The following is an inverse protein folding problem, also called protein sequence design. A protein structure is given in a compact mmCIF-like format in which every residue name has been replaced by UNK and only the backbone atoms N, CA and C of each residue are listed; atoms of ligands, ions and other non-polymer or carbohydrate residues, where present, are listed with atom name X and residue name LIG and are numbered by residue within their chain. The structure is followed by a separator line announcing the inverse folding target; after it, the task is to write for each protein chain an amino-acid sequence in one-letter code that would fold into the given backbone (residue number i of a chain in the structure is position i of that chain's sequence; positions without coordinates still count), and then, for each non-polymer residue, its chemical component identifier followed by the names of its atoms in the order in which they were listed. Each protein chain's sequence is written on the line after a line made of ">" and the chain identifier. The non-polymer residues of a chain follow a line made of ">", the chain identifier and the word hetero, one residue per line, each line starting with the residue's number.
data_IF_840426919064
#
_entry.id   IF_840426919064
#
_cell.length_a   1.000
_cell.length_b   1.000
_cell.length_c   1.000
_cell.angle_alpha   90.00
_cell.angle_beta   90.00
_cell.angle_gamma   90.00
#
_symmetry.space_group_name_H-M   'P 1'
#
loop_
_entity.id
_entity.type
_entity.pdbx_description
1 polymer ?
#
# COMPACT_ATOMS: atom_id res chain seq x y z
N UNK A 1 -4.31 0.95 -6.66
CA UNK A 1 -2.79 1.02 -5.80
C UNK A 1 -2.82 1.67 -4.79
N UNK A 2 -3.49 2.80 -4.41
CA UNK A 2 -3.29 3.39 -2.56
C UNK A 2 -4.17 2.51 -1.86
N UNK A 3 -5.36 2.57 -2.91
CA UNK A 3 -6.67 1.63 -1.80
C UNK A 3 -6.55 0.47 -1.48
N UNK A 4 -5.29 -0.45 -2.66
CA UNK A 4 -4.86 -1.67 -2.34
C UNK A 4 -4.00 -1.98 -1.37
N UNK A 5 -3.21 -0.69 -1.34
CA UNK A 5 -2.28 -1.11 -0.60
C UNK A 5 -2.47 -0.92 1.29
N UNK A 6 -3.31 -0.35 1.32
CA UNK A 6 -4.31 -0.09 3.01
C UNK A 6 -5.10 -1.16 2.95
N UNK A 7 -5.00 -1.48 1.92
CA UNK A 7 -6.76 -3.04 1.95
C UNK A 7 -5.84 -4.08 2.59
N UNK A 8 -4.34 -4.27 2.61
CA UNK A 8 -3.81 -5.44 2.49
C UNK A 8 -3.01 -4.80 3.48
N UNK A 9 -2.70 -3.63 4.19
CA UNK A 9 -2.49 -3.55 5.39
C UNK A 9 -3.47 -3.93 6.51
N UNK A 10 -4.15 -3.31 6.36
CA UNK A 10 -5.74 -3.33 7.24
C UNK A 10 -6.31 -4.57 7.56
N UNK A 11 -6.54 -5.25 6.57
CA UNK A 11 -7.65 -6.38 6.33
C UNK A 11 -6.59 -7.39 6.46
N UNK A 12 -6.14 -7.68 5.32
CA UNK A 12 -5.06 -8.45 5.38
C UNK A 12 -3.69 -9.21 6.11
N UNK A 13 -3.31 -7.95 6.71
CA UNK A 13 -2.39 -7.73 7.63
C UNK A 13 -1.04 -7.68 7.17
N UNK A 14 -0.50 -7.60 6.15
CA UNK A 14 0.58 -8.07 5.06
C UNK A 14 1.82 -6.45 5.43
N UNK A 15 2.52 -6.95 6.08
CA UNK A 15 3.65 -6.11 6.64
C UNK A 15 4.47 -5.01 5.21
N UNK A 16 5.00 -3.96 5.48
CA UNK A 16 5.40 -3.22 4.39
C UNK A 16 5.93 -3.92 2.88
N UNK A 17 7.78 -4.98 3.77
CA UNK A 17 8.01 -5.74 2.80
C UNK A 17 7.21 -6.23 1.70
N UNK A 18 5.90 -6.91 2.57
CA UNK A 18 5.04 -8.23 1.90
C UNK A 18 4.37 -7.41 0.57
N UNK A 19 3.89 -6.21 1.14
CA UNK A 19 3.51 -5.29 0.12
C UNK A 19 3.92 -4.27 -0.92
N UNK A 20 5.83 -4.04 -0.54
CA UNK A 20 6.57 -3.86 -1.58
C UNK A 20 6.47 -5.09 -2.14
N UNK A 21 7.14 -6.15 -1.50
CA UNK A 21 7.62 -7.44 -2.98
C UNK A 21 6.06 -8.05 -3.25
N UNK A 22 4.90 -7.44 -3.53
CA UNK A 22 3.66 -7.93 -3.98
C UNK A 22 3.33 -6.56 -5.52
N UNK A 23 3.65 -5.64 -4.88
CA UNK A 23 3.35 -4.53 -5.75
C UNK A 23 4.56 -4.30 -6.70
N UNK A 24 5.89 -5.24 -6.40
CA UNK A 24 6.98 -5.27 -7.38
C UNK A 24 6.65 -6.65 -8.51
N UNK A 25 6.12 -7.86 -8.13
CA UNK A 25 5.79 -8.50 -8.84
C UNK A 25 4.65 -8.90 -9.94
N UNK A 26 4.41 -6.86 -10.01
CA UNK A 26 3.47 -6.74 -11.43
C UNK A 26 3.54 -5.39 -12.18
N UNK A 27 4.82 -4.37 -12.39
CA UNK A 27 4.93 -3.64 -12.51
C UNK A 27 3.81 -2.66 -13.56
N UNK A 28 3.34 -3.82 -14.43
CA UNK A 28 2.24 -3.21 -15.38
C UNK A 28 0.76 -2.22 -14.67
N UNK A 29 0.73 -3.16 -13.68
CA UNK A 29 -0.04 -2.55 -13.05
C UNK A 29 -0.34 -1.68 -11.87
N UNK A 30 0.88 -1.59 -11.23
CA UNK A 30 1.76 -0.93 -10.05
C UNK A 30 3.23 -0.59 -10.36
N UNK A 31 3.22 0.13 -11.35
CA UNK A 31 4.46 1.17 -12.06
C UNK A 31 5.45 1.58 -10.34
N UNK A 32 6.35 1.07 -10.07
CA UNK A 32 7.45 2.26 -9.55
C UNK A 32 7.28 3.90 -9.56
N UNK A 33 7.68 4.03 -8.27
CA UNK A 33 7.54 5.32 -8.52
C UNK A 33 8.60 6.29 -9.02
N UNK A 34 8.54 6.98 -9.47
CA UNK A 34 9.66 8.05 -10.37
C UNK A 34 10.65 6.85 -11.80
N UNK A 35 11.63 7.29 -11.32
CA UNK A 35 12.54 6.41 -11.86
C UNK A 35 13.19 5.36 -11.64
N UNK A 36 12.70 4.66 -9.98
CA UNK A 36 12.76 3.14 -9.43
C UNK A 36 12.37 2.26 -10.76
N UNK A 37 13.46 1.13 -10.39
CA UNK A 37 13.28 0.04 -11.46
C UNK A 37 12.55 -1.05 -9.99
N UNK A 38 12.61 -0.74 -9.06
CA UNK A 38 11.87 -1.74 -8.26
C UNK A 38 11.23 -0.77 -6.78
N UNK A 39 9.94 -1.00 -6.17
CA UNK A 39 9.30 -0.81 -5.61
C UNK A 39 10.39 0.14 -4.21
N UNK A 40 10.26 0.81 -3.76
CA UNK A 40 11.39 0.99 -2.41
C UNK A 40 10.41 0.73 -1.17
N UNK A 41 10.60 0.22 -0.33
CA UNK A 41 9.77 -0.13 1.19
C UNK A 41 9.49 1.14 1.64
N UNK A 42 10.51 2.64 1.80
CA UNK A 42 10.18 3.66 1.84
C UNK A 42 8.93 4.08 1.47
N UNK A 43 9.19 3.91 0.24
CA UNK A 43 7.40 4.55 -0.46
C UNK A 43 6.47 4.03 0.09
N UNK A 44 6.31 2.61 -0.48
CA UNK A 44 5.30 2.00 0.82
C UNK A 44 4.97 2.45 2.22
N UNK A 45 6.22 2.83 3.48
CA UNK A 45 5.62 3.04 4.70
C UNK A 45 5.42 4.94 4.08
N UNK A 46 5.58 5.36 3.43
CA UNK A 46 5.41 6.89 2.84
C UNK A 46 3.67 7.03 2.38
N UNK A 47 3.04 6.10 1.85
CA UNK A 47 1.95 5.95 1.11
C UNK A 47 0.89 5.74 2.60
N UNK A 48 1.58 5.01 3.48
CA UNK A 48 0.45 4.20 4.52
C UNK A 48 0.39 5.41 5.52
N UNK A 49 1.93 6.12 5.47
CA UNK A 49 1.24 7.20 7.10
C UNK A 49 1.05 8.54 6.16
N UNK A 50 0.82 8.77 4.87
CA UNK A 50 -0.19 9.88 4.17
C UNK A 50 -1.55 9.71 4.62
N UNK A 51 -1.72 10.63 5.39
CA UNK A 51 -3.32 10.97 6.15
C UNK A 51 -3.93 11.61 5.16
N UNK A 52 -3.52 12.64 4.16
CA UNK A 52 -4.24 13.39 2.99
C UNK A 52 -4.90 12.25 1.77
N UNK A 53 -4.58 10.61 1.84
CA UNK A 53 -5.41 10.05 1.25
C UNK A 53 -6.77 9.71 2.05
N UNK A 54 -6.83 10.41 3.26
CA UNK A 54 -8.89 10.33 4.34
C UNK A 54 -9.00 11.74 3.59
N UNK A 55 -8.55 12.43 2.87
CA UNK A 55 -8.93 13.77 2.81
C UNK A 55 -8.61 14.77 3.55
N UNK A 56 -7.96 14.58 4.57
CA UNK A 56 -7.86 15.83 5.76
C UNK A 56 -6.17 16.09 5.44
N UNK A 57 -5.92 16.86 5.82
CA UNK A 57 -4.36 17.35 6.09
C UNK A 57 -3.94 17.00 7.58
N UNK A 58 -2.68 17.00 8.22
CA UNK A 58 -2.43 16.78 9.49
C UNK A 58 -0.98 17.65 9.06
N UNK A 59 -0.38 19.17 9.98
CA UNK A 59 0.14 19.55 10.32
C UNK A 59 0.96 19.00 11.51
N UNK A 60 2.10 19.14 12.07
CA UNK A 60 2.79 18.66 12.96
C UNK A 60 2.82 17.03 13.29
N UNK A 61 2.85 16.64 12.33
CA UNK A 61 2.96 15.15 12.44
C UNK A 61 4.19 14.67 12.38
N UNK A 62 5.23 15.44 12.58
CA UNK A 62 6.62 14.97 12.52
C UNK A 62 7.34 15.44 13.53
N UNK A 63 8.42 14.94 14.44
CA UNK A 63 9.26 15.22 15.13
C UNK A 63 10.57 16.31 14.26
N UNK A 64 11.54 16.87 15.11
CA UNK A 64 12.51 17.18 14.33
C UNK A 64 13.75 16.22 13.64
N UNK A 65 13.97 15.22 14.09
CA UNK A 65 14.01 13.88 13.80
C UNK A 65 13.48 12.68 12.64
N UNK A 66 11.79 13.44 12.10
CA UNK A 66 11.34 12.77 11.13
C UNK A 66 10.66 11.85 11.70
N UNK A 67 10.54 11.58 12.91
CA UNK A 67 10.05 10.03 13.09
C UNK A 67 8.61 10.71 13.53
N UNK A 68 7.15 9.80 13.55
CA UNK A 68 6.38 10.55 13.91
C UNK A 68 5.70 10.73 15.06
N UNK A 69 4.92 11.93 15.67
CA UNK A 69 4.28 11.93 16.64
C UNK A 69 3.45 11.66 16.96
N UNK A 70 3.17 11.29 18.38
CA UNK A 70 1.70 10.90 18.41
C UNK A 70 0.72 11.76 17.91
N UNK A 71 -0.48 11.15 17.92
CA UNK A 71 -1.71 11.48 17.23
C UNK A 71 -1.93 12.48 17.63
N UNK A 72 -2.29 12.97 19.00
CA UNK A 72 -2.70 13.88 20.19
C UNK A 72 -2.31 14.97 19.96
N UNK A 73 -0.86 15.29 19.29
CA UNK A 73 0.33 16.35 18.60
C UNK A 73 -0.37 16.71 17.73
N UNK A 74 -0.95 16.08 16.97
CA UNK A 74 -1.61 16.24 15.13
C UNK A 74 -2.74 17.66 15.06
N UNK A 75 -1.93 18.45 14.35
CA UNK A 75 -2.95 19.51 14.22
C UNK A 75 -3.42 19.26 12.52
N UNK A 76 -5.50 18.87 12.78
CA UNK A 76 -6.00 18.58 11.34
C UNK A 76 -6.68 19.42 10.94
N UNK A 77 -7.06 19.16 9.71
CA UNK A 77 -7.72 20.55 8.79
C UNK A 77 -9.12 20.49 9.55
N UNK A 78 -9.79 21.13 9.93
CA UNK A 78 -11.10 21.10 10.08
C UNK A 78 -12.17 20.82 9.09
N UNK A 79 -12.12 20.65 7.82
CA UNK A 79 -12.80 19.90 6.59
C UNK A 79 -11.73 19.12 6.00
N UNK A 80 -12.81 18.23 5.32
CA UNK A 80 -11.73 17.25 4.27
C UNK A 80 -11.56 18.63 2.79
N UNK A 81 -9.89 18.78 2.34
CA UNK A 81 -9.58 19.59 1.55
C UNK A 81 -9.59 18.87 0.07
N UNK A 82 -10.00 17.74 -0.11
CA UNK A 82 -9.87 16.98 -1.14
C UNK A 82 -10.80 15.79 -0.74
N UNK A 83 -11.54 14.85 -2.13
CA UNK A 83 -11.91 13.72 -2.01
C UNK A 83 -11.11 12.58 -1.26
N UNK A 84 -11.87 11.69 -0.40
CA UNK A 84 -10.73 10.64 0.35
C UNK A 84 -10.43 9.49 -0.90
N UNK A 85 -9.52 9.11 -0.65
CA UNK A 85 -8.98 8.00 -1.61
C UNK A 85 -9.46 6.57 -0.35
N UNK A 86 -9.29 7.13 0.59
CA UNK A 86 -9.68 5.56 1.60
C UNK A 86 -10.36 6.29 2.77
N UNK A 87 -11.30 5.72 3.90
CA UNK A 87 -11.79 5.92 4.82
C UNK A 87 -10.85 6.65 6.41
N UNK A 88 -10.86 7.41 6.85
CA UNK A 88 -10.50 7.32 7.89
C UNK A 88 -9.73 6.36 9.15
N UNK A 89 -11.57 5.01 9.14
CA UNK A 89 -10.92 3.95 9.25
C UNK A 89 -10.12 3.17 9.16
N UNK A 90 -10.22 2.96 7.63
CA UNK A 90 -9.04 2.07 6.96
C UNK A 90 -7.79 2.61 7.63
N UNK A 91 -7.70 3.53 7.18
CA UNK A 91 -6.32 4.49 7.58
C UNK A 91 -5.61 3.91 9.03
N UNK A 92 -6.32 4.19 10.29
CA UNK A 92 -6.08 4.03 11.26
C UNK A 92 -5.84 2.19 11.55
N UNK A 93 -6.98 1.62 11.11
CA UNK A 93 -6.61 -0.06 11.16
C UNK A 93 -5.40 -0.34 10.45
N UNK A 94 -4.89 0.82 9.54
CA UNK A 94 -3.74 0.40 8.69
C UNK A 94 -2.25 0.80 9.94
N UNK A 95 -2.57 1.63 10.48
CA UNK A 95 -1.56 2.23 11.51
C UNK A 95 -1.49 1.24 12.91
N UNK A 96 -2.58 0.48 13.73
CA UNK A 96 -2.23 -0.20 13.95
C UNK A 96 -1.28 -1.92 14.10
N UNK A 97 -0.59 -1.48 15.30
CA UNK A 97 0.41 -2.65 15.57
C UNK A 97 0.37 -4.30 15.71
N UNK A 98 -1.19 -4.59 16.25
CA UNK A 98 -1.54 -5.70 16.03
C UNK A 98 -2.39 -6.14 14.64
N UNK A 99 -2.21 -5.53 13.33
CA UNK A 99 -2.13 -5.51 12.29
C UNK A 99 -1.08 -6.38 11.69
N UNK A 100 0.13 -6.27 11.92
CA UNK A 100 1.13 -6.67 11.39
C UNK A 100 1.34 -7.91 11.89
N UNK A 101 0.34 -8.68 11.64
CA UNK A 101 0.75 -10.48 12.20
C UNK A 101 1.02 -11.37 11.11
N UNK A 102 1.29 -11.60 9.90
CA UNK A 102 1.29 -12.03 8.45
C UNK A 102 2.85 -11.69 8.28
N UNK A 103 3.41 -12.02 8.47
CA UNK A 103 4.68 -12.22 7.11
C UNK A 103 4.13 -14.12 5.99
N UNK A 104 4.59 -13.30 4.58
CA UNK A 104 3.59 -13.92 3.92
C UNK A 104 4.84 -14.67 3.08
N UNK A 105 6.10 -15.68 2.86
CA UNK A 105 7.02 -15.80 2.15
C UNK A 105 6.31 -15.51 0.31
N UNK A 106 7.33 -14.99 0.00
CA UNK A 106 7.27 -14.28 -1.27
C UNK A 106 6.96 -15.05 -2.23
N UNK A 107 7.35 -16.40 -2.38
CA UNK A 107 6.55 -17.52 -3.35
C UNK A 107 4.95 -17.22 -3.72
N UNK A 108 4.17 -17.22 -2.37
CA UNK A 108 2.92 -16.92 -2.30
C UNK A 108 2.51 -15.26 -2.67
N UNK A 109 3.42 -14.60 -3.09
CA UNK A 109 2.64 -13.10 -3.74
C UNK A 109 2.41 -12.62 -4.96
N UNK A 110 3.32 -13.33 -5.95
CA UNK A 110 3.10 -13.57 -7.40
C UNK A 110 2.05 -14.12 -7.66
N UNK A 111 1.66 -13.16 -9.10
CA UNK A 111 0.21 -13.55 -9.41
C UNK A 111 -0.01 -14.87 -9.87
N UNK A 112 -0.88 -15.65 -9.59
CA UNK A 112 -1.51 -16.59 -10.19
C UNK A 112 -2.00 -16.49 -11.76
N UNK A 113 -0.46 -16.40 -12.51
CA UNK A 113 -0.74 -16.26 -14.13
C UNK A 113 -1.52 -17.40 -14.64
N UNK A 114 -2.63 -17.03 -14.99
CA UNK A 114 -3.83 -17.67 -15.26
C UNK A 114 -3.83 -18.60 -16.06
N UNK A 115 -4.10 -19.91 -16.17
CA UNK A 115 -3.67 -21.50 -16.89
C UNK A 115 -4.10 -20.46 -18.48
N UNK A 116 -2.99 -20.74 -19.00
CA UNK A 116 -3.42 -20.13 -20.77
C UNK A 116 -3.67 -21.36 -21.23
N UNK A 117 -5.09 -21.89 -21.26
CA UNK A 117 -5.07 -23.13 -22.17
C UNK A 117 -4.80 -22.62 -23.78
N UNK A 118 -3.90 -23.26 -24.06
CA UNK A 118 -3.18 -23.65 -25.21
C UNK A 118 -4.46 -24.68 -26.15
N UNK A 119 -5.21 -24.04 -26.50
CA UNK A 119 -5.89 -24.67 -27.62
C UNK A 119 -5.65 -24.88 -29.16
N UNK A 120 -4.57 -26.41 -29.33
CA UNK A 120 -3.77 -26.42 -30.18
C UNK A 120 -5.14 -26.60 -31.33
N UNK A 121 -4.47 -25.20 -32.59
CA UNK A 121 -5.38 -25.74 -33.66
C UNK A 121 -4.37 -26.39 -34.32
N UNK A 122 -4.77 -26.99 -34.86
CA UNK A 122 -4.68 -28.04 -36.13
C UNK A 122 -5.02 -27.98 -37.64
N UNK A 123 -3.83 -27.81 -38.14
CA UNK A 123 -4.33 -27.47 -39.42
C UNK A 123 -3.04 -28.13 -40.55
N UNK A 124 -3.56 -29.31 -40.98
CA UNK A 124 -3.15 -29.97 -41.70
C UNK A 124 -3.91 -29.27 -43.28
N UNK A 125 -2.65 -29.03 -44.07
CA UNK A 125 -2.79 -29.10 -45.60
C UNK A 125 -1.41 -29.20 -46.40
#
# INVERSE_FOLDING_TARGET
>A
MVQDVFYWRAITGLSVDDITARLDADHGRYPPPGTHLSWPPAAVAAILTNIKYTGYQATATRDENGAFRPVEQWVLSDQPAHRALVTSALFWAAQDPATSVRRIPHRLLAPVHGFAAQCDGKEVR
#
